data_IF_617170199763
#
_entry.id   IF_617170199763
#
_cell.length_a   1.000
_cell.length_b   1.000
_cell.length_c   1.000
_cell.angle_alpha   90.00
_cell.angle_beta   90.00
_cell.angle_gamma   90.00
#
_symmetry.space_group_name_H-M   'P 1'
#
loop_
_entity.id
_entity.type
_entity.pdbx_description
1 polymer ?
#
# COMPACT_ATOMS: atom_id res chain seq x y z
N UNK A 1 8.16 -1.27 -15.34
CA UNK A 1 7.00 -1.15 -15.08
C UNK A 1 6.18 -0.35 -15.37
N UNK A 2 5.10 -0.06 -15.49
CA UNK A 2 4.23 0.70 -16.40
C UNK A 2 3.87 2.14 -15.46
N UNK A 3 3.79 3.20 -16.51
CA UNK A 3 3.92 4.25 -15.80
C UNK A 3 3.11 4.81 -15.36
N UNK A 4 1.80 4.45 -15.08
CA UNK A 4 1.11 5.08 -14.38
C UNK A 4 0.51 3.77 -12.46
N UNK A 5 1.71 2.99 -13.12
CA UNK A 5 1.59 2.32 -11.67
C UNK A 5 3.04 2.80 -11.16
N UNK A 6 3.89 3.27 -11.87
CA UNK A 6 4.73 4.11 -10.80
C UNK A 6 4.20 5.77 -10.73
N UNK A 7 3.47 6.16 -11.30
CA UNK A 7 2.87 7.36 -10.44
C UNK A 7 2.05 7.00 -9.60
N UNK A 8 1.15 5.95 -9.15
CA UNK A 8 0.45 5.46 -7.62
C UNK A 8 1.42 5.45 -6.94
N UNK A 9 2.56 4.75 -7.03
CA UNK A 9 3.86 4.40 -6.01
C UNK A 9 4.33 6.06 -5.67
N UNK A 10 4.93 7.11 -6.35
CA UNK A 10 4.95 8.22 -6.31
C UNK A 10 3.80 8.40 -5.60
N UNK A 11 2.80 8.62 -5.82
CA UNK A 11 1.92 8.99 -4.91
C UNK A 11 1.76 8.92 -3.63
N UNK A 12 1.74 7.45 -3.17
CA UNK A 12 1.67 6.94 -1.87
C UNK A 12 2.86 7.24 -1.54
N UNK A 13 3.90 7.67 -1.87
CA UNK A 13 5.22 7.83 -0.97
C UNK A 13 5.08 9.39 -1.08
N UNK A 14 4.61 10.05 -1.69
CA UNK A 14 5.15 11.20 -1.17
C UNK A 14 3.88 11.79 -0.17
N UNK A 15 2.39 11.26 -0.83
CA UNK A 15 1.65 11.81 0.57
C UNK A 15 1.39 10.73 1.65
N UNK A 16 1.68 10.01 2.10
CA UNK A 16 1.69 8.95 2.87
C UNK A 16 3.62 8.24 3.29
N UNK A 17 4.31 9.77 4.15
CA UNK A 17 5.67 9.03 4.32
C UNK A 17 5.53 7.95 5.23
N UNK A 18 6.59 7.41 5.18
CA UNK A 18 6.87 6.11 6.14
C UNK A 18 7.54 6.48 7.45
N UNK A 19 7.42 7.54 7.81
CA UNK A 19 7.85 8.69 8.60
C UNK A 19 7.60 8.65 9.68
N UNK A 20 6.96 8.74 10.95
CA UNK A 20 6.37 9.12 12.40
C UNK A 20 6.73 10.84 12.55
N UNK A 21 5.91 11.53 12.54
CA UNK A 21 5.99 12.89 13.27
C UNK A 21 6.61 12.35 14.97
N UNK A 22 6.97 13.68 15.70
CA UNK A 22 7.44 13.97 16.59
C UNK A 22 6.69 13.59 17.84
N UNK A 23 5.35 13.11 17.15
CA UNK A 23 4.18 12.80 18.68
C UNK A 23 4.41 11.58 18.47
N UNK A 24 5.05 10.15 17.32
CA UNK A 24 4.65 9.15 17.30
C UNK A 24 3.53 9.06 16.28
N UNK A 25 2.79 9.98 15.48
CA UNK A 25 2.09 9.62 14.33
C UNK A 25 2.05 9.88 13.12
N UNK A 26 1.61 9.17 12.61
CA UNK A 26 1.71 9.06 10.98
C UNK A 26 0.46 10.48 10.46
N UNK A 27 1.05 11.25 9.63
CA UNK A 27 0.72 12.27 8.70
C UNK A 27 0.37 11.94 7.53
N UNK A 28 -0.82 12.29 6.54
CA UNK A 28 -1.05 12.45 5.28
C UNK A 28 -0.79 13.74 5.25
N UNK A 29 0.69 14.23 4.05
CA UNK A 29 0.36 15.38 3.21
C UNK A 29 -0.75 15.46 2.76
N UNK A 30 -1.45 14.55 2.28
CA UNK A 30 -2.95 15.02 1.35
C UNK A 30 -3.40 13.93 1.64
N UNK A 31 -4.53 13.71 2.10
CA UNK A 31 -5.60 12.30 2.46
C UNK A 31 -6.70 12.26 1.38
N UNK A 32 -6.82 12.99 0.06
CA UNK A 32 -7.83 12.63 -0.64
C UNK A 32 -8.32 11.81 -1.13
N UNK A 33 -6.78 11.13 -1.81
CA UNK A 33 -6.73 9.55 -2.27
C UNK A 33 -7.46 8.61 -1.03
N UNK A 34 -6.53 8.95 0.09
CA UNK A 34 -6.98 7.50 1.13
C UNK A 34 -7.97 7.67 1.72
N UNK A 35 -8.85 8.60 1.67
CA UNK A 35 -10.20 9.09 2.91
C UNK A 35 -11.25 8.20 2.37
N UNK A 36 -11.51 7.64 0.88
CA UNK A 36 -12.61 6.69 0.46
C UNK A 36 -12.00 5.34 0.82
N UNK A 37 -10.76 5.34 1.59
CA UNK A 37 -10.47 3.64 2.44
C UNK A 37 -10.54 3.92 3.86
N UNK A 38 -10.65 5.13 4.83
CA UNK A 38 -10.89 5.02 5.90
C UNK A 38 -12.43 4.84 6.30
N UNK A 39 -12.45 4.55 7.31
CA UNK A 39 -14.44 4.19 8.09
C UNK A 39 -14.53 5.40 8.12
N UNK A 40 -16.19 5.78 7.51
CA UNK A 40 -16.96 7.32 7.70
C UNK A 40 -15.98 8.57 6.71
N UNK A 41 -15.09 8.18 5.95
CA UNK A 41 -13.68 9.24 5.35
C UNK A 41 -12.76 9.69 6.85
N UNK A 42 -12.90 8.98 7.57
CA UNK A 42 -11.98 9.74 8.23
C UNK A 42 -10.70 8.45 9.28
N UNK A 43 -9.38 9.06 8.95
CA UNK A 43 -8.46 7.86 9.66
C UNK A 43 -7.86 8.08 10.57
N UNK A 44 -8.54 8.18 11.76
CA UNK A 44 -8.33 9.09 12.73
C UNK A 44 -6.63 8.20 13.51
N UNK A 45 -6.66 7.13 13.70
CA UNK A 45 -5.70 6.36 14.23
C UNK A 45 -4.33 5.89 13.31
N UNK A 46 -3.39 5.88 13.63
CA UNK A 46 -2.30 5.50 13.00
C UNK A 46 -2.61 4.09 12.02
N UNK A 47 -3.13 2.96 12.80
CA UNK A 47 -3.16 2.11 11.95
C UNK A 47 -4.46 2.20 10.82
N UNK A 48 -5.50 3.13 11.04
CA UNK A 48 -6.35 2.94 10.09
C UNK A 48 -5.57 4.05 8.62
N UNK A 49 -4.91 5.00 9.38
CA UNK A 49 -4.13 5.62 8.03
C UNK A 49 -3.02 4.70 6.75
N UNK A 50 -2.60 3.68 8.27
CA UNK A 50 -1.66 2.52 7.51
C UNK A 50 -2.37 1.70 6.26
N UNK A 51 -3.38 1.08 6.81
CA UNK A 51 -4.58 0.33 6.43
C UNK A 51 -5.28 1.36 5.19
N UNK A 52 -5.54 2.50 5.22
CA UNK A 52 -5.95 3.26 3.33
C UNK A 52 -4.78 3.54 2.67
N UNK A 53 -3.76 3.59 3.20
CA UNK A 53 -2.49 3.81 2.32
C UNK A 53 -2.63 2.32 1.33
N UNK A 54 -2.67 1.76 2.27
CA UNK A 54 -2.16 0.04 1.24
C UNK A 54 -3.42 -0.22 0.88
N UNK A 55 -4.70 0.07 1.23
CA UNK A 55 -5.85 -0.09 0.36
C UNK A 55 -5.96 0.52 -0.95
N UNK A 56 -5.52 1.62 -0.25
CA UNK A 56 -5.49 2.70 -2.01
C UNK A 56 -4.36 2.00 -2.69
N UNK A 57 -2.85 1.71 -2.08
CA UNK A 57 -1.79 0.82 -3.38
C UNK A 57 -2.75 -0.31 -4.02
N UNK A 58 -3.34 -1.54 -3.00
CA UNK A 58 -3.49 -2.51 -3.11
C UNK A 58 -4.74 -2.30 -4.57
N UNK A 59 -5.66 -1.47 -4.85
CA UNK A 59 -6.55 -0.97 -5.56
C UNK A 59 -5.76 -0.45 -6.91
N UNK A 60 -5.38 0.11 -6.75
CA UNK A 60 -4.27 1.06 -7.78
C UNK A 60 -3.18 0.16 -8.52
N UNK A 61 -2.71 -0.79 -7.85
CA UNK A 61 -1.85 -1.84 -8.71
C UNK A 61 -2.69 -3.24 -8.96
N UNK A 62 -3.64 -3.07 -8.42
CA UNK A 62 -4.19 -4.64 -8.95
C UNK A 62 -5.60 -4.64 -9.08
N UNK A 63 -6.03 -3.57 -9.57
CA UNK A 63 -7.33 -2.81 -9.98
C UNK A 63 -8.20 -4.03 -10.96
N UNK A 64 -7.40 -4.62 -11.64
CA UNK A 64 -7.70 -6.27 -12.02
C UNK A 64 -7.11 -7.42 -11.46
N UNK A 65 -8.52 -8.09 -10.62
CA UNK A 65 -8.13 -9.24 -9.96
C UNK A 65 -7.04 -10.57 -11.21
N UNK A 66 -7.41 -10.05 -12.40
CA UNK A 66 -6.59 -11.20 -13.46
C UNK A 66 -5.26 -11.05 -13.09
N UNK A 67 -5.27 -9.27 -13.15
CA UNK A 67 -2.89 -9.32 -13.22
C UNK A 67 -2.54 -10.22 -11.67
N UNK A 68 -3.26 -9.74 -10.39
CA UNK A 68 -3.39 -10.49 -9.56
C UNK A 68 -2.99 -11.89 -9.56
N UNK A 69 -3.97 -12.93 -10.38
CA UNK A 69 -4.25 -14.23 -11.18
C UNK A 69 -2.86 -14.15 -11.66
N UNK A 70 -2.42 -13.68 -12.80
CA UNK A 70 -1.57 -13.76 -13.89
C UNK A 70 -0.06 -13.96 -12.64
N UNK A 71 0.12 -12.58 -11.89
CA UNK A 71 1.49 -12.84 -10.84
C UNK A 71 1.04 -14.14 -9.88
N UNK A 72 -0.39 -14.23 -9.15
CA UNK A 72 -0.17 -15.38 -7.96
C UNK A 72 0.04 -16.86 -9.10
N UNK A 73 -0.50 -17.11 -10.89
CA UNK A 73 0.05 -18.04 -10.95
C UNK A 73 1.77 -17.96 -11.42
N UNK A 74 1.87 -17.10 -12.05
CA UNK A 74 3.57 -17.11 -12.34
C UNK A 74 4.14 -17.43 -11.45
N UNK A 75 4.14 -17.15 -9.75
CA UNK A 75 4.44 -17.01 -8.42
C UNK A 75 4.16 -18.49 -8.16
N UNK A 76 2.92 -19.34 -8.41
CA UNK A 76 2.87 -20.97 -7.81
C UNK A 76 3.75 -21.73 -8.49
N UNK A 77 5.05 -21.39 -9.21
CA UNK A 77 6.07 -22.27 -9.32
C UNK A 77 7.13 -21.63 -8.66
N UNK A 78 7.03 -20.51 -8.22
CA UNK A 78 8.35 -20.03 -7.59
C UNK A 78 7.78 -19.61 -6.09
N UNK A 79 6.58 -19.63 -5.54
CA UNK A 79 6.07 -18.61 -4.39
C UNK A 79 6.69 -19.02 -3.18
N UNK A 80 6.63 -20.51 -2.94
CA UNK A 80 6.55 -20.77 -1.38
C UNK A 80 7.46 -20.16 -0.74
N UNK A 81 9.15 -20.08 -1.28
CA UNK A 81 10.40 -19.16 -0.67
C UNK A 81 9.76 -17.87 -0.60
N UNK A 82 9.58 -17.15 -1.82
CA UNK A 82 9.52 -15.80 -1.79
C UNK A 82 8.72 -14.86 -1.52
N UNK A 83 7.26 -15.72 -1.18
CA UNK A 83 5.83 -14.76 -0.59
C UNK A 83 6.19 -14.81 1.04
N UNK A 84 7.02 -15.59 1.44
CA UNK A 84 7.28 -15.46 2.63
C UNK A 84 8.46 -14.65 3.33
N UNK A 85 9.24 -13.98 1.85
CA UNK A 85 10.52 -13.26 2.23
C UNK A 85 9.83 -11.68 1.87
N UNK A 86 9.30 -11.95 1.03
CA UNK A 86 8.25 -10.46 0.48
C UNK A 86 7.12 -10.00 1.73
N UNK A 87 6.54 -11.06 2.25
CA UNK A 87 5.76 -10.93 3.67
C UNK A 87 6.56 -10.37 5.12
N UNK A 88 8.08 -10.94 5.06
CA UNK A 88 8.74 -10.93 6.16
C UNK A 88 9.37 -9.47 5.70
N UNK A 89 9.79 -9.03 4.57
CA UNK A 89 10.58 -7.66 3.97
C UNK A 89 9.80 -6.63 4.39
N UNK A 90 8.13 -6.29 3.93
CA UNK A 90 7.09 -5.41 4.01
C UNK A 90 6.88 -5.62 5.52
N UNK A 91 6.82 -6.20 6.66
CA UNK A 91 6.72 -5.86 8.26
C UNK A 91 8.29 -5.05 8.46
N UNK A 92 9.13 -5.24 7.67
CA UNK A 92 10.89 -4.26 8.25
C UNK A 92 10.31 -3.02 7.91
N UNK A 93 9.76 -3.05 6.64
CA UNK A 93 9.65 -1.33 6.39
C UNK A 93 8.36 -0.70 6.87
N UNK A 94 7.48 -1.17 8.04
CA UNK A 94 6.51 -0.31 8.55
C UNK A 94 6.30 -0.52 9.92
#
# INVERSE_FOLDING_TARGET
MDAEICKNFLLVRTNFPDQLDSDGEYKFKDDGHFKKYCSGNNCSSNLEKVNAGCLYFFDEFFKDSSVFKSVANSYKKKIYKNLIYFKKRLFIYF
#
